data_IF_994595444881
#
_entry.id   IF_994595444881
#
_cell.length_a   1.000
_cell.length_b   1.000
_cell.length_c   1.000
_cell.angle_alpha   90.00
_cell.angle_beta   90.00
_cell.angle_gamma   90.00
#
_symmetry.space_group_name_H-M   'P 1'
#
loop_
_entity.id
_entity.type
_entity.pdbx_description
1 polymer ?
#
# COMPACT_ATOMS: atom_id res chain seq x y z
N UNK A 1 -3.48 -13.54 -7.99
CA UNK A 1 -2.91 -14.30 -8.33
C UNK A 1 -3.05 -14.95 -9.58
N UNK A 2 -3.82 -15.00 -10.19
CA UNK A 2 -4.35 -15.21 -11.39
C UNK A 2 -3.60 -14.91 -12.53
N UNK A 3 -3.46 -13.54 -12.87
CA UNK A 3 -3.42 -12.39 -13.58
C UNK A 3 -1.27 -12.86 -13.81
N UNK A 4 -1.03 -13.12 -12.58
CA UNK A 4 0.92 -13.24 -12.28
C UNK A 4 1.28 -14.81 -13.21
N UNK A 5 0.05 -15.77 -12.98
CA UNK A 5 0.19 -16.92 -13.96
C UNK A 5 0.29 -17.01 -14.94
N UNK A 6 -0.66 -15.83 -15.75
CA UNK A 6 -1.00 -16.11 -16.89
C UNK A 6 0.08 -15.08 -18.05
N UNK A 7 0.50 -14.20 -16.86
CA UNK A 7 1.62 -13.03 -17.36
C UNK A 7 2.74 -12.90 -15.76
N UNK A 8 3.91 -13.68 -15.85
CA UNK A 8 4.56 -13.56 -14.65
C UNK A 8 5.08 -11.82 -14.25
N UNK A 9 5.42 -10.96 -15.61
CA UNK A 9 6.18 -9.64 -16.13
C UNK A 9 4.59 -8.82 -15.59
N UNK A 10 3.13 -8.92 -15.48
CA UNK A 10 2.67 -8.61 -15.79
C UNK A 10 2.03 -7.22 -14.28
N UNK A 11 2.60 -6.06 -14.69
CA UNK A 11 2.72 -4.83 -13.22
C UNK A 11 0.64 -4.88 -12.85
N UNK A 12 1.16 -5.24 -11.47
CA UNK A 12 -0.43 -5.08 -10.72
C UNK A 12 -0.01 -3.82 -9.49
N UNK A 13 -1.23 -2.81 -9.96
CA UNK A 13 -1.63 -1.99 -8.70
C UNK A 13 -2.80 -1.97 -7.57
N UNK A 14 -2.54 -2.20 -6.80
CA UNK A 14 -3.70 -1.71 -5.75
C UNK A 14 -3.72 -0.40 -5.45
N UNK A 15 -5.32 0.47 -5.70
CA UNK A 15 -5.02 1.91 -5.48
C UNK A 15 -6.03 2.32 -4.61
N UNK A 16 -6.25 2.65 -3.66
CA UNK A 16 -7.43 3.32 -2.92
C UNK A 16 -7.52 3.88 -1.16
N UNK A 17 -8.31 3.64 -0.54
CA UNK A 17 -8.76 4.05 0.71
C UNK A 17 -8.70 2.31 1.11
N UNK A 18 -7.85 2.22 2.38
CA UNK A 18 -8.03 0.96 3.33
C UNK A 18 -8.66 1.26 4.56
N UNK A 19 -8.72 2.38 4.92
CA UNK A 19 -8.97 2.58 6.31
C UNK A 19 -8.13 1.90 7.13
N UNK A 20 -7.10 2.19 6.80
CA UNK A 20 -6.07 1.29 7.66
C UNK A 20 -4.47 1.75 7.73
N UNK A 21 -3.70 1.82 8.71
CA UNK A 21 -2.45 1.93 8.66
C UNK A 21 -1.16 1.24 7.73
N UNK A 22 -0.16 1.65 7.83
CA UNK A 22 0.57 0.71 6.60
C UNK A 22 1.28 -0.42 7.41
N UNK A 23 1.38 0.28 8.89
CA UNK A 23 1.65 -0.69 9.83
C UNK A 23 1.10 -2.45 10.06
N UNK A 24 -0.59 -1.64 10.10
CA UNK A 24 -1.80 -2.93 10.70
C UNK A 24 -1.03 -4.39 9.84
N UNK A 25 -1.63 -5.07 10.86
CA UNK A 25 -2.16 -6.49 10.54
C UNK A 25 -2.40 -6.47 8.85
N UNK A 26 -3.83 -6.51 8.39
CA UNK A 26 -4.37 -6.10 7.47
C UNK A 26 -3.60 -5.83 6.00
N UNK A 27 -2.92 -4.51 6.42
CA UNK A 27 -1.64 -4.60 5.16
C UNK A 27 -0.84 -4.79 5.38
N UNK A 28 -0.32 -5.93 6.04
CA UNK A 28 1.03 -6.56 5.94
C UNK A 28 0.71 -7.64 5.14
N UNK A 29 -0.27 -8.28 5.59
CA UNK A 29 -1.06 -9.60 4.77
C UNK A 29 -1.40 -9.42 3.27
N UNK A 30 -1.68 -8.26 3.05
CA UNK A 30 -2.25 -8.00 2.01
C UNK A 30 -1.21 -7.70 1.01
N UNK A 31 0.28 -6.73 1.29
CA UNK A 31 1.00 -6.74 1.16
C UNK A 31 2.35 -8.11 0.80
N UNK A 32 2.17 -9.10 2.07
CA UNK A 32 3.47 -10.20 1.68
C UNK A 32 4.31 -9.43 1.63
N UNK A 33 5.19 -10.52 0.74
CA UNK A 33 6.27 -10.55 -0.12
C UNK A 33 6.04 -9.88 -1.71
N UNK A 34 4.58 -10.08 -1.93
CA UNK A 34 4.78 -10.05 -3.59
C UNK A 34 4.24 -8.37 -3.84
N UNK A 35 3.96 -7.50 -2.96
CA UNK A 35 3.92 -5.89 -3.22
C UNK A 35 4.81 -5.13 -2.45
N UNK A 36 4.80 -3.48 -2.56
CA UNK A 36 5.49 -2.76 -1.91
C UNK A 36 4.70 -1.44 -1.63
N UNK A 37 4.29 -1.39 -0.52
CA UNK A 37 3.35 -0.07 -0.15
C UNK A 37 4.10 0.89 -0.50
N UNK A 38 4.06 2.00 -1.32
CA UNK A 38 4.21 2.83 -1.78
C UNK A 38 4.36 4.31 -0.90
N UNK A 39 3.49 4.30 0.46
CA UNK A 39 4.06 5.04 1.26
C UNK A 39 5.09 4.85 2.02
N UNK A 40 5.55 3.75 2.47
CA UNK A 40 6.25 3.24 3.29
C UNK A 40 7.95 4.10 2.60
N UNK A 41 8.27 4.54 0.92
CA UNK A 41 9.11 5.22 0.51
C UNK A 41 9.26 6.66 0.93
N UNK A 42 7.79 7.50 1.63
CA UNK A 42 7.89 8.64 1.67
C UNK A 42 8.49 8.48 3.82
N UNK A 43 9.35 9.31 4.08
CA UNK A 43 9.87 9.72 5.17
C UNK A 43 8.99 9.67 6.30
N UNK A 44 9.10 8.94 8.01
CA UNK A 44 7.54 8.37 8.21
C UNK A 44 7.03 10.31 8.42
N UNK A 45 7.86 11.39 8.99
CA UNK A 45 7.09 12.35 9.40
C UNK A 45 6.24 12.73 8.48
N UNK A 46 6.43 12.55 7.24
CA UNK A 46 5.69 13.09 5.87
C UNK A 46 4.60 12.05 6.02
N UNK A 47 4.45 11.28 6.50
CA UNK A 47 3.34 10.16 5.81
C UNK A 47 2.43 10.39 6.23
N UNK A 48 1.25 10.99 5.25
CA UNK A 48 -0.62 11.56 5.39
C UNK A 48 -1.12 11.79 4.16
N UNK A 49 -2.32 10.86 4.46
CA UNK A 49 -2.99 11.06 2.85
C UNK A 49 -4.47 11.46 3.74
N UNK A 50 -4.84 11.51 4.66
CA UNK A 50 -6.16 11.99 5.17
C UNK A 50 -5.58 12.83 6.20
N UNK A 51 -6.03 14.15 7.12
CA UNK A 51 -6.17 15.40 8.26
C UNK A 51 -7.40 15.74 7.91
N UNK A 52 -7.47 15.66 9.53
CA UNK A 52 -9.11 15.82 10.08
C UNK A 52 -8.93 16.31 11.75
N UNK A 53 -9.40 17.41 11.72
CA UNK A 53 -9.07 18.00 13.21
C UNK A 53 -7.49 18.31 13.97
N UNK A 54 -6.90 18.17 12.78
CA UNK A 54 -5.39 18.43 13.42
C UNK A 54 -4.58 16.90 13.59
N UNK A 55 -5.77 16.03 13.05
CA UNK A 55 -5.13 14.55 13.26
C UNK A 55 -4.60 14.41 11.74
N UNK A 56 -3.08 13.94 11.05
CA UNK A 56 -3.09 13.58 10.45
C UNK A 56 -2.73 11.72 10.64
N UNK A 57 -2.86 11.07 9.22
CA UNK A 57 -2.98 9.54 9.30
C UNK A 57 -2.87 8.77 7.62
N UNK A 58 -2.64 7.50 7.42
CA UNK A 58 -2.45 7.04 6.46
C UNK A 58 -3.69 6.32 6.32
N UNK A 59 -4.33 6.72 5.31
CA UNK A 59 -5.96 5.75 4.74
C UNK A 59 -5.80 5.45 3.80
N UNK A 60 -5.20 6.41 3.04
CA UNK A 60 -4.96 5.94 1.27
C UNK A 60 -3.61 4.83 0.80
N UNK A 61 -3.44 4.19 0.38
CA UNK A 61 -2.08 3.40 0.07
C UNK A 61 -1.96 3.49 -1.57
N UNK A 62 -0.90 2.98 -2.06
CA UNK A 62 -0.73 2.28 -3.33
C UNK A 62 0.34 1.14 -3.32
N UNK A 63 0.02 -0.01 -3.74
CA UNK A 63 0.52 -0.75 -3.97
C UNK A 63 1.11 -1.50 -4.88
N UNK A 64 2.27 -1.67 -5.14
CA UNK A 64 2.74 -2.57 -6.59
C UNK A 64 3.48 -3.65 -6.57
N UNK A 65 3.61 -4.49 -7.40
CA UNK A 65 4.18 -5.36 -7.92
C UNK A 65 5.32 -5.37 -7.44
N UNK A 66 6.21 -6.59 -7.18
CA UNK A 66 7.91 -6.27 -6.58
C UNK A 66 8.80 -7.18 -8.49
N UNK A 67 7.88 -6.21 -9.85
CA UNK A 67 8.46 -6.62 -10.76
C UNK A 67 10.14 -6.27 -10.94
#
# INVERSE_FOLDING_TARGET
>A
KDIKAEDPDANIVLLGDFNDFEFSNPLQALKGEELTNMIEKVPAEERYTYTYQGNAQVLDHILVSNN
#
